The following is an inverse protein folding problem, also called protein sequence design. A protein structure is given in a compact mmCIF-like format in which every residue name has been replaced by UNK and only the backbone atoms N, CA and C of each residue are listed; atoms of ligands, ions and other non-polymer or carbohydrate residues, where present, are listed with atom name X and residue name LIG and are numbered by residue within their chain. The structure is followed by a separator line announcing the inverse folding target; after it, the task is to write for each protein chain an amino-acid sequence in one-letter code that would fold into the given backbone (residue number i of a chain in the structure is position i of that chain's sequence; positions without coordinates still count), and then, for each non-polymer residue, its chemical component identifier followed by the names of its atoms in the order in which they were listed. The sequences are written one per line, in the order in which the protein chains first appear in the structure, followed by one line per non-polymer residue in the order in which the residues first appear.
data_IF_273855635126
#
_entry.id   IF_273855635126
#
_cell.length_a   1.000
_cell.length_b   1.000
_cell.length_c   1.000
_cell.angle_alpha   90.00
_cell.angle_beta   90.00
_cell.angle_gamma   90.00
#
_symmetry.space_group_name_H-M   'P 1'
#
loop_
_entity.id
_entity.type
_entity.pdbx_description
1 polymer ?
#
# COMPACT_ATOMS: atom_id res chain seq x y z
N UNK A 1 -22.27 25.96 -2.02
CA UNK A 1 -20.63 25.33 -1.97
C UNK A 1 -20.96 24.57 -2.86
N UNK A 2 -20.48 24.44 -3.92
CA UNK A 2 -20.30 23.14 -4.87
C UNK A 2 -19.65 22.30 -4.22
N UNK A 3 -19.97 21.46 -4.30
CA UNK A 3 -19.17 19.71 -3.81
C UNK A 3 -17.81 19.62 -4.18
N UNK A 4 -17.25 18.54 -3.54
CA UNK A 4 -16.26 18.25 -3.52
C UNK A 4 -15.89 17.19 -4.86
N UNK A 5 -16.92 17.68 -5.75
CA UNK A 5 -17.28 16.81 -7.31
C UNK A 5 -15.35 16.91 -8.03
N UNK A 6 -14.84 17.62 -7.89
CA UNK A 6 -13.22 17.88 -8.18
C UNK A 6 -12.48 16.85 -7.34
N UNK A 7 -13.04 16.09 -6.64
CA UNK A 7 -11.94 15.12 -6.31
C UNK A 7 -12.79 13.58 -6.64
N UNK A 8 -13.28 13.38 -7.78
CA UNK A 8 -13.42 12.43 -8.17
C UNK A 8 -12.20 12.04 -9.59
N UNK A 9 -11.99 10.38 -9.45
CA UNK A 9 -11.11 10.44 -10.41
C UNK A 9 -12.18 8.67 -11.22
N UNK A 10 -11.16 8.55 -12.40
CA UNK A 10 -11.53 7.05 -12.70
C UNK A 10 -11.19 6.30 -12.01
N UNK A 11 -10.02 5.56 -11.77
CA UNK A 11 -9.67 4.74 -10.73
C UNK A 11 -9.87 4.56 -9.79
N UNK A 12 -10.25 5.14 -8.97
CA UNK A 12 -10.88 5.69 -7.81
C UNK A 12 -12.46 5.19 -8.02
N UNK A 13 -13.13 4.90 -9.05
CA UNK A 13 -13.92 4.46 -9.23
C UNK A 13 -14.26 2.89 -9.08
N UNK A 14 -13.06 2.20 -8.73
CA UNK A 14 -13.10 0.66 -8.92
C UNK A 14 -13.95 0.49 -7.34
N UNK A 15 -14.63 -0.41 -7.33
CA UNK A 15 -15.63 -0.83 -6.12
C UNK A 15 -14.50 -1.83 -4.94
N UNK A 16 -13.95 -2.76 -5.63
CA UNK A 16 -12.76 -3.43 -5.05
C UNK A 16 -11.78 -2.50 -3.64
N UNK A 17 -11.32 -0.89 -4.01
CA UNK A 17 -10.80 0.10 -3.85
C UNK A 17 -11.41 0.27 -2.47
N UNK A 18 -13.17 0.46 -2.38
CA UNK A 18 -13.91 0.09 -0.95
C UNK A 18 -13.24 -0.10 0.08
N UNK A 19 -12.30 0.48 0.69
CA UNK A 19 -11.36 -0.02 1.74
C UNK A 19 -10.26 0.80 2.96
N UNK A 20 -9.84 0.89 3.74
CA UNK A 20 -8.99 1.30 3.75
C UNK A 20 -7.59 0.89 3.72
N UNK A 21 -6.76 2.15 3.38
CA UNK A 21 -5.23 1.57 3.28
C UNK A 21 -4.70 2.21 4.50
N UNK A 22 -4.02 1.29 5.60
CA UNK A 22 -3.15 2.05 6.73
C UNK A 22 -1.87 1.92 6.91
N UNK A 23 -0.91 3.14 7.77
CA UNK A 23 0.37 3.13 7.86
C UNK A 23 0.10 3.83 9.26
N UNK A 24 0.83 3.13 10.22
CA UNK A 24 1.50 3.56 11.40
C UNK A 24 2.79 4.08 11.59
N UNK A 25 3.12 5.31 12.59
CA UNK A 25 4.57 5.70 12.58
C UNK A 25 4.61 5.69 14.06
N UNK A 26 5.60 5.10 14.94
CA UNK A 26 5.62 5.03 16.34
C UNK A 26 7.15 5.90 16.71
N UNK A 27 6.89 6.75 18.08
CA UNK A 27 7.50 8.23 18.49
C UNK A 27 7.83 7.95 19.45
N UNK A 28 9.38 8.26 20.60
CA UNK A 28 8.88 8.32 21.72
C UNK A 28 8.12 9.18 22.46
N UNK A 29 7.77 9.16 23.49
CA UNK A 29 6.96 10.27 24.29
C UNK A 29 7.10 10.17 25.81
N UNK A 30 7.42 10.72 26.50
CA UNK A 30 7.55 11.00 27.63
C UNK A 30 6.45 10.19 28.29
N UNK A 31 6.79 9.77 29.80
CA UNK A 31 5.49 8.76 30.15
C UNK A 31 4.78 9.54 31.06
N UNK A 32 4.52 10.87 31.22
CA UNK A 32 3.97 11.62 32.24
C UNK A 32 2.67 12.37 31.41
N UNK A 33 1.72 13.12 32.29
CA UNK A 33 0.42 13.64 31.76
C UNK A 33 1.01 15.21 30.88
N UNK A 34 1.84 15.40 31.10
CA UNK A 34 1.76 16.74 30.75
C UNK A 34 2.53 16.91 28.93
N UNK A 35 3.15 15.91 28.45
CA UNK A 35 4.02 15.27 27.34
C UNK A 35 2.61 14.98 26.74
N UNK A 36 1.52 13.83 27.30
CA UNK A 36 0.69 13.56 26.69
C UNK A 36 -0.69 14.37 26.50
N UNK A 37 -0.76 15.75 27.29
CA UNK A 37 -1.34 16.64 26.67
C UNK A 37 -1.06 17.47 26.08
N UNK A 38 0.21 17.77 25.69
CA UNK A 38 0.80 18.92 24.56
C UNK A 38 0.74 18.18 23.35
N UNK A 39 0.56 16.93 23.65
CA UNK A 39 0.93 15.80 22.02
C UNK A 39 -0.63 15.81 21.89
N UNK A 40 -1.53 15.70 22.42
CA UNK A 40 -2.71 15.87 22.25
C UNK A 40 -3.34 16.95 21.32
N UNK A 41 -2.72 18.14 22.24
CA UNK A 41 -2.70 19.55 21.74
C UNK A 41 -2.59 19.70 20.40
N UNK A 42 -0.80 19.90 20.01
CA UNK A 42 -0.42 19.67 18.48
C UNK A 42 -0.72 18.89 17.85
N UNK A 43 -1.04 17.46 18.27
CA UNK A 43 -1.76 16.83 17.12
C UNK A 43 -3.25 17.45 16.86
N UNK A 44 -3.96 17.79 17.61
CA UNK A 44 -5.60 18.24 17.41
C UNK A 44 -5.31 19.40 16.12
N UNK A 45 -4.41 20.50 16.76
CA UNK A 45 -4.26 21.31 16.19
C UNK A 45 -3.20 21.73 14.85
N UNK A 46 -2.57 20.55 14.35
CA UNK A 46 -1.41 20.08 12.98
C UNK A 46 -3.19 19.81 12.47
N UNK A 47 -3.79 18.26 12.87
CA UNK A 47 -5.00 18.02 11.68
C UNK A 47 -6.03 18.96 11.66
N UNK A 48 -6.43 19.97 12.36
CA UNK A 48 -7.34 20.80 12.07
C UNK A 48 -6.64 21.27 10.86
N UNK A 49 -5.67 22.43 11.17
CA UNK A 49 -4.66 23.13 9.75
C UNK A 49 -4.46 22.67 8.28
N UNK A 50 -4.39 20.82 8.76
CA UNK A 50 -4.17 19.98 7.67
C UNK A 50 -5.66 20.01 6.96
N UNK A 51 -6.37 19.82 7.45
CA UNK A 51 -8.29 20.23 6.96
C UNK A 51 -8.90 21.14 6.76
N UNK A 52 -7.95 22.34 7.15
CA UNK A 52 -8.47 23.83 6.44
C UNK A 52 -7.87 24.12 5.30
N UNK A 53 -6.79 23.25 5.16
CA UNK A 53 -5.91 23.65 3.82
C UNK A 53 -6.05 22.59 3.12
N UNK A 54 -6.73 21.54 3.17
CA UNK A 54 -7.52 20.31 2.40
C UNK A 54 -8.56 19.83 2.78
N UNK A 55 -9.90 20.91 2.49
CA UNK A 55 -11.11 20.59 3.22
C UNK A 55 -11.93 19.19 2.81
N UNK A 56 -11.16 18.43 1.77
CA UNK A 56 -11.78 17.11 0.93
C UNK A 56 -11.53 16.35 2.29
N UNK A 57 -10.35 16.59 3.23
CA UNK A 57 -9.54 15.27 3.93
C UNK A 57 -10.98 15.38 4.94
N UNK A 58 -11.56 16.17 5.64
CA UNK A 58 -12.49 16.25 6.56
C UNK A 58 -14.16 15.70 6.09
N UNK A 59 -14.59 15.01 4.84
CA UNK A 59 -15.12 14.54 3.66
C UNK A 59 -15.47 13.10 4.31
N UNK A 60 -16.98 12.79 3.67
CA UNK A 60 -17.38 11.55 4.21
C UNK A 60 -17.65 11.01 2.26
N UNK A 61 -17.17 9.83 2.46
CA UNK A 61 -17.19 9.26 1.29
C UNK A 61 -18.90 8.60 1.13
N UNK A 62 -19.25 8.73 0.00
CA UNK A 62 -21.24 8.18 -0.01
C UNK A 62 -20.74 7.58 -1.30
N UNK A 63 -21.86 6.65 -1.74
CA UNK A 63 -21.91 5.92 -2.46
C UNK A 63 -23.48 6.48 -3.78
N UNK A 64 -23.40 6.29 -4.96
CA UNK A 64 -25.04 7.39 -5.16
C UNK A 64 -24.84 6.30 -6.77
N UNK A 65 -26.21 5.91 -6.90
CA UNK A 65 -26.71 4.90 -7.56
C UNK A 65 -26.91 5.24 -8.85
N UNK A 66 -25.87 4.25 -10.03
CA UNK A 66 -25.35 4.70 -11.77
C UNK A 66 -27.15 4.03 -12.32
N UNK A 67 -28.16 3.05 -11.21
CA UNK A 67 -28.88 2.45 -12.01
C UNK A 67 -28.63 0.70 -12.57
N UNK A 68 -29.49 0.15 -13.16
CA UNK A 68 -29.31 -1.34 -12.64
C UNK A 68 -28.44 -1.57 -14.14
N UNK A 69 -27.18 -2.87 -13.88
CA UNK A 69 -25.94 -3.64 -14.46
C UNK A 69 -24.57 -2.01 -14.46
N UNK A 70 -25.21 -1.03 -13.90
CA UNK A 70 -23.86 -0.14 -13.63
C UNK A 70 -23.69 -0.04 -12.55
N UNK A 71 -22.07 -0.03 -12.39
CA UNK A 71 -21.62 0.09 -10.33
C UNK A 71 -21.68 1.63 -9.93
N UNK A 72 -21.96 1.62 -8.94
CA UNK A 72 -22.37 2.82 -8.05
C UNK A 72 -21.29 3.42 -7.91
N UNK A 73 -21.71 5.06 -8.25
CA UNK A 73 -20.42 5.95 -8.27
C UNK A 73 -19.95 6.55 -6.92
N UNK A 74 -18.81 6.62 -6.35
CA UNK A 74 -18.05 6.91 -5.52
C UNK A 74 -17.89 8.68 -5.33
N UNK A 75 -18.44 9.53 -4.23
CA UNK A 75 -18.58 11.02 -3.99
C UNK A 75 -18.11 10.89 -2.87
N UNK A 76 -17.61 12.19 -2.78
CA UNK A 76 -17.41 13.01 -1.23
C UNK A 76 -18.25 14.02 -1.06
N UNK A 77 -18.62 14.07 0.15
CA UNK A 77 -19.77 14.87 0.85
C UNK A 77 -19.07 15.37 2.13
N UNK A 78 -19.52 17.03 2.24
CA UNK A 78 -19.17 17.23 3.79
C UNK A 78 -19.64 16.65 4.37
N UNK A 79 -19.16 16.48 5.93
CA UNK A 79 -19.61 15.66 7.29
C UNK A 79 -19.11 16.55 8.67
N UNK A 80 -19.82 17.15 9.30
CA UNK A 80 -19.97 17.98 10.38
C UNK A 80 -19.20 17.04 11.47
N UNK A 81 -18.94 15.88 11.85
CA UNK A 81 -18.02 14.90 12.50
C UNK A 81 -16.76 15.22 12.35
N UNK A 82 -16.12 15.63 11.34
CA UNK A 82 -15.13 16.29 11.02
C UNK A 82 -14.62 17.48 10.78
N UNK A 83 -15.28 18.20 10.39
CA UNK A 83 -14.69 19.80 9.64
C UNK A 83 -15.00 20.28 11.29
N UNK A 84 -14.28 21.35 11.09
CA UNK A 84 -13.82 22.63 12.01
C UNK A 84 -15.18 22.73 12.82
N UNK A 85 -15.74 22.72 14.14
CA UNK A 85 -14.30 22.48 15.46
C UNK A 85 -14.06 21.45 15.67
N UNK A 86 -14.57 20.09 15.01
CA UNK A 86 -14.31 18.90 14.74
C UNK A 86 -13.21 18.34 13.90
N UNK A 87 -12.08 17.41 14.55
CA UNK A 87 -11.12 16.84 13.37
C UNK A 87 -11.42 15.19 13.39
N UNK A 88 -10.30 15.19 12.25
CA UNK A 88 -10.45 13.78 11.37
C UNK A 88 -9.27 12.95 12.75
N UNK A 89 -8.58 13.59 13.52
CA UNK A 89 -7.71 12.49 14.80
C UNK A 89 -8.85 12.24 16.06
N UNK A 90 -8.50 11.15 16.47
CA UNK A 90 -8.64 10.33 17.73
C UNK A 90 -7.92 10.14 18.64
N UNK A 91 -7.53 10.02 20.03
CA UNK A 91 -7.21 9.71 21.12
C UNK A 91 -7.25 8.63 21.44
N UNK A 92 -6.59 7.57 21.43
CA UNK A 92 -6.72 6.36 22.48
C UNK A 92 -5.88 6.36 23.05
N UNK A 93 -5.62 5.76 25.09
CA UNK A 93 -5.06 5.10 25.46
C UNK A 93 -4.92 3.90 26.15
N UNK A 94 -3.68 3.40 25.41
CA UNK A 94 -3.72 1.93 25.19
C UNK A 94 -2.40 1.54 25.91
N UNK A 95 -1.94 1.97 26.89
CA UNK A 95 -1.07 2.31 28.15
C UNK A 95 -1.10 0.82 29.10
N UNK A 96 -2.51 0.51 28.83
CA UNK A 96 -2.63 -1.18 29.34
C UNK A 96 -2.97 -2.39 28.68
N UNK A 97 -3.34 -1.63 27.22
CA UNK A 97 -3.87 -2.77 26.10
C UNK A 97 -2.15 -3.28 25.08
N UNK A 98 -1.25 -2.55 25.26
CA UNK A 98 -0.28 -2.60 24.59
C UNK A 98 1.18 -2.42 25.48
N UNK A 99 2.36 -3.49 24.56
CA UNK A 99 3.93 -3.48 25.40
C UNK A 99 4.19 -2.07 25.38
N UNK A 100 4.96 -1.66 26.16
CA UNK A 100 5.77 -0.63 25.88
C UNK A 100 6.49 0.19 24.45
N UNK A 101 6.53 1.40 24.56
CA UNK A 101 7.16 1.91 23.42
C UNK A 101 8.72 1.03 23.12
N UNK A 102 9.40 0.83 24.57
CA UNK A 102 10.34 0.43 24.35
C UNK A 102 10.56 -1.44 23.85
N UNK A 103 10.15 -1.79 24.26
CA UNK A 103 9.70 -3.07 23.81
C UNK A 103 8.99 -3.12 23.01
N UNK A 104 8.00 -2.59 21.97
CA UNK A 104 7.97 -2.67 20.48
C UNK A 104 9.11 -2.10 19.93
N UNK A 105 9.91 -1.20 20.19
CA UNK A 105 11.14 -0.93 19.36
C UNK A 105 12.48 -1.70 19.12
N UNK A 106 12.23 -2.30 20.62
CA UNK A 106 13.39 -3.70 20.52
C UNK A 106 12.85 -5.04 19.67
N UNK A 107 11.31 -5.45 19.77
CA UNK A 107 11.19 -6.50 18.91
C UNK A 107 10.99 -5.85 17.86
N UNK A 108 11.42 -4.52 17.00
CA UNK A 108 11.26 -4.12 15.83
C UNK A 108 9.87 -3.93 15.24
N UNK A 109 8.51 -4.34 15.76
CA UNK A 109 7.17 -3.59 15.73
C UNK A 109 7.05 -5.01 15.02
N UNK A 110 7.23 -6.30 15.41
CA UNK A 110 5.95 -7.52 14.41
C UNK A 110 4.46 -7.26 14.22
N UNK A 111 4.26 -7.97 13.41
CA UNK A 111 2.65 -7.82 12.99
C UNK A 111 1.90 -8.18 14.34
N UNK A 112 2.35 -9.52 15.15
CA UNK A 112 1.71 -9.52 16.30
C UNK A 112 1.94 -8.94 17.31
N UNK A 113 2.13 -7.88 17.19
CA UNK A 113 2.83 -6.91 18.61
C UNK A 113 1.87 -5.31 18.37
N UNK A 114 0.71 -5.59 16.80
CA UNK A 114 0.15 -4.23 16.30
C UNK A 114 -1.34 -4.62 16.14
N UNK A 115 -1.92 -4.92 16.88
CA UNK A 115 -3.24 -5.02 16.73
C UNK A 115 -4.14 -4.18 15.95
N UNK A 116 -4.67 -4.60 14.72
CA UNK A 116 -5.44 -3.23 13.88
C UNK A 116 -6.24 -2.47 14.65
N UNK A 117 -7.27 -3.49 15.35
CA UNK A 117 -8.48 -3.62 15.96
C UNK A 117 -8.12 -2.52 16.88
N UNK A 118 -6.78 -2.57 17.71
CA UNK A 118 -6.97 -1.52 18.53
C UNK A 118 -6.26 -0.14 18.69
N UNK A 119 -5.09 -0.44 17.07
CA UNK A 119 -4.00 0.88 17.24
C UNK A 119 -5.08 1.63 15.78
N UNK A 120 -5.92 1.18 15.26
CA UNK A 120 -6.47 1.66 13.86
C UNK A 120 -8.25 1.97 14.29
N UNK A 121 -8.00 3.22 13.56
CA UNK A 121 -9.85 3.66 13.84
C UNK A 121 -10.53 2.77 12.69
N UNK A 122 -10.45 2.12 12.15
CA UNK A 122 -10.83 1.61 10.70
C UNK A 122 -10.35 0.57 10.16
N UNK A 123 -11.39 -1.04 9.51
CA UNK A 123 -10.88 -1.83 8.71
C UNK A 123 -10.05 -1.58 8.01
N UNK A 124 -9.52 -2.70 7.31
CA UNK A 124 -8.26 -2.60 6.41
C UNK A 124 -8.77 -3.63 5.23
N UNK A 125 -7.83 -3.09 4.07
CA UNK A 125 -8.16 -4.45 3.26
C UNK A 125 -7.76 -5.51 3.21
N UNK A 126 -8.40 -6.47 2.88
CA UNK A 126 -9.59 -6.77 1.79
C UNK A 126 -10.57 -6.35 2.39
N UNK A 127 -10.55 -6.26 3.72
CA UNK A 127 -12.28 -5.63 4.00
C UNK A 127 -12.57 -4.37 3.39
N UNK A 128 -14.14 -4.58 3.18
CA UNK A 128 -14.90 -3.50 2.76
C UNK A 128 -15.87 -3.21 4.07
N UNK A 129 -16.55 -1.52 3.80
CA UNK A 129 -17.28 -1.27 4.89
C UNK A 129 -18.37 -0.82 5.09
N UNK A 130 -19.16 -0.68 5.44
CA UNK A 130 -21.00 0.25 5.36
C UNK A 130 -20.69 1.00 5.77
N UNK A 131 -21.32 2.34 4.72
CA UNK A 131 -21.32 3.57 5.20
C UNK A 131 -22.73 3.71 6.09
N UNK A 132 -23.00 4.45 7.00
CA UNK A 132 -24.39 4.99 7.78
C UNK A 132 -24.45 5.81 8.06
N UNK A 133 -25.30 6.81 8.85
CA UNK A 133 -25.28 8.22 9.08
C UNK A 133 -24.59 8.40 10.65
N UNK A 134 -24.78 7.09 11.29
CA UNK A 134 -24.02 7.06 12.20
C UNK A 134 -22.42 6.72 12.45
N UNK A 135 -22.13 6.06 11.55
CA UNK A 135 -20.73 5.60 11.14
C UNK A 135 -20.40 5.76 9.85
N UNK A 136 -20.25 6.94 9.02
CA UNK A 136 -20.23 7.42 7.75
C UNK A 136 -18.75 7.10 7.46
N UNK A 137 -17.92 7.11 6.07
CA UNK A 137 -16.81 6.62 5.70
C UNK A 137 -16.26 8.10 5.73
N UNK A 138 -15.16 8.21 6.35
CA UNK A 138 -14.21 9.40 6.00
C UNK A 138 -13.28 8.75 5.36
N UNK A 139 -12.59 10.13 4.56
CA UNK A 139 -12.05 10.07 3.14
C UNK A 139 -10.08 9.53 4.40
N UNK A 140 -9.95 9.96 5.45
CA UNK A 140 -8.29 9.96 6.07
C UNK A 140 -9.44 10.04 7.92
N UNK A 141 -8.72 9.20 8.26
CA UNK A 141 -9.36 9.11 9.83
C UNK A 141 -7.48 8.56 10.45
N UNK A 142 -7.35 9.44 11.76
CA UNK A 142 -6.02 9.68 12.77
C UNK A 142 -6.25 9.10 13.75
N UNK A 143 -5.31 8.06 14.51
CA UNK A 143 -6.09 7.50 15.50
C UNK A 143 -4.43 7.32 16.52
N UNK A 144 -4.26 8.58 17.51
CA UNK A 144 -3.12 8.39 18.25
C UNK A 144 -3.58 7.69 19.41
N UNK A 145 -2.52 6.31 19.58
CA UNK A 145 -2.41 5.45 20.17
C UNK A 145 -1.45 5.70 21.93
N UNK A 146 -1.90 6.09 23.03
CA UNK A 146 -0.89 6.88 23.88
C UNK A 146 -0.52 5.32 24.74
N UNK A 147 1.15 4.35 24.62
CA UNK A 147 1.55 3.33 24.92
C UNK A 147 2.44 4.46 25.89
N UNK A 148 2.73 3.44 26.87
CA UNK A 148 3.64 3.74 27.90
C UNK A 148 5.49 4.32 27.76
N UNK A 149 5.76 5.37 27.55
CA UNK A 149 6.89 5.97 26.97
C UNK A 149 6.33 5.91 25.23
N UNK A 150 5.32 5.90 24.93
CA UNK A 150 5.43 6.56 23.51
C UNK A 150 4.06 6.48 22.88
N UNK A 151 4.13 6.79 21.72
CA UNK A 151 2.58 7.31 20.84
C UNK A 151 2.80 6.71 19.46
N UNK A 152 2.05 5.93 18.83
CA UNK A 152 2.21 4.82 17.83
C UNK A 152 0.50 5.87 17.08
N UNK A 153 0.82 6.16 16.00
CA UNK A 153 -0.14 7.14 15.43
C UNK A 153 -0.33 6.19 13.91
N UNK A 154 -1.56 5.87 13.96
CA UNK A 154 -1.97 5.24 12.74
C UNK A 154 -3.00 6.64 11.58
N UNK A 155 -2.96 6.10 10.33
CA UNK A 155 -3.53 6.83 9.47
C UNK A 155 -4.60 5.67 8.35
N UNK A 156 -5.64 6.02 8.53
CA UNK A 156 -6.57 5.60 7.60
C UNK A 156 -7.06 5.88 6.82
N UNK A 157 -6.50 5.76 5.31
CA UNK A 157 -7.13 6.57 4.03
C UNK A 157 -8.42 5.40 3.53
N UNK A 158 -9.45 6.05 2.93
CA UNK A 158 -10.27 5.35 2.14
C UNK A 158 -9.13 5.19 0.90
N UNK A 159 -9.41 4.03 0.17
CA UNK A 159 -7.93 3.72 -0.68
C UNK A 159 -8.66 3.96 -2.29
N UNK A 160 -10.11 4.09 -2.43
CA UNK A 160 -10.30 4.97 -3.89
C UNK A 160 -10.07 6.55 -4.23
N UNK A 161 -9.60 7.07 -2.87
CA UNK A 161 -9.43 8.66 -2.89
C UNK A 161 -8.14 8.80 -2.68
N UNK A 162 -7.27 8.08 -1.84
CA UNK A 162 -6.03 8.39 -1.69
C UNK A 162 -4.86 6.99 -1.72
N UNK A 163 -4.14 6.46 -2.62
CA UNK A 163 -2.85 5.54 -2.16
C UNK A 163 -2.05 6.00 -1.29
N UNK A 164 -0.95 4.75 -1.12
CA UNK A 164 0.25 5.27 -0.29
C UNK A 164 0.88 5.89 -0.25
N UNK A 165 1.13 7.03 -1.40
CA UNK A 165 2.30 8.02 -1.74
C UNK A 165 0.92 9.10 -1.00
N UNK A 166 0.18 9.00 -1.28
CA UNK A 166 -0.96 9.95 -0.57
C UNK A 166 -0.87 10.45 1.01
N UNK A 167 -0.83 9.04 1.48
CA UNK A 167 -0.72 8.62 3.19
C UNK A 167 0.51 9.13 3.59
N UNK A 168 1.78 8.87 2.72
CA UNK A 168 2.55 9.75 2.84
C UNK A 168 2.81 11.66 3.02
N UNK A 169 1.82 11.68 1.93
CA UNK A 169 2.14 13.02 2.02
C UNK A 169 1.00 13.62 2.78
N UNK A 170 0.35 13.06 3.63
CA UNK A 170 -0.51 13.30 4.03
C UNK A 170 0.24 13.08 5.91
N UNK A 171 1.11 12.91 6.14
CA UNK A 171 2.01 12.47 7.07
C UNK A 171 3.15 13.64 7.05
N UNK A 172 3.86 13.91 6.07
CA UNK A 172 4.64 15.32 6.07
C UNK A 172 4.05 16.41 6.10
N UNK A 173 2.79 16.75 5.38
CA UNK A 173 2.06 17.83 5.75
C UNK A 173 1.72 18.17 7.35
N UNK A 174 1.33 17.00 7.52
CA UNK A 174 1.05 17.08 9.26
C UNK A 174 2.34 17.55 10.22
N UNK A 175 3.15 16.79 9.66
CA UNK A 175 4.75 17.00 10.55
C UNK A 175 5.13 18.36 9.97
N UNK A 176 4.68 19.17 9.33
CA UNK A 176 5.14 20.39 8.93
C UNK A 176 4.17 21.24 9.53
N UNK A 177 3.06 20.94 10.16
CA UNK A 177 2.12 22.01 10.72
C UNK A 177 2.56 21.37 11.77
N UNK A 178 2.94 20.12 12.69
CA UNK A 178 3.75 20.13 14.08
C UNK A 178 5.27 21.00 14.59
N UNK A 179 5.79 21.27 13.13
CA UNK A 179 6.71 21.96 13.22
C UNK A 179 6.30 23.52 13.21
N UNK A 180 5.65 24.14 13.33
CA UNK A 180 5.05 25.53 13.42
C UNK A 180 5.32 25.95 11.88
N UNK A 181 5.04 25.23 10.91
CA UNK A 181 5.80 25.68 9.66
C UNK A 181 4.44 25.87 8.67
N UNK A 182 4.77 26.94 7.68
CA UNK A 182 3.30 27.20 7.02
C UNK A 182 3.90 26.10 5.91
N UNK A 183 2.24 25.72 5.19
CA UNK A 183 2.39 24.52 4.16
C UNK A 183 2.96 25.40 3.10
N UNK A 184 4.11 24.59 2.24
CA UNK A 184 4.51 24.98 0.79
C UNK A 184 3.06 25.28 0.06
N UNK A 185 3.26 26.36 -0.76
CA UNK A 185 2.09 26.78 -1.82
C UNK A 185 1.76 25.69 -2.78
N UNK A 186 3.02 24.88 -3.34
CA UNK A 186 3.03 24.11 -4.30
C UNK A 186 2.47 22.79 -3.83
N UNK A 187 2.67 22.43 -2.34
CA UNK A 187 1.82 21.03 -1.75
C UNK A 187 0.24 21.37 -1.91
N UNK A 188 -0.11 22.82 -1.56
CA UNK A 188 -1.33 22.74 -1.19
C UNK A 188 -1.85 22.70 -2.43
N UNK A 189 -1.00 23.14 -3.47
CA UNK A 189 -1.95 23.24 -5.22
C UNK A 189 -2.23 21.70 -5.53
N UNK A 190 -1.00 21.03 -5.38
CA UNK A 190 -0.87 19.64 -5.81
C UNK A 190 -2.00 18.95 -5.04
N UNK A 191 -2.21 18.99 -3.56
CA UNK A 191 -2.90 18.26 -2.80
C UNK A 191 -4.66 18.56 -3.28
N UNK A 192 -4.96 19.31 -3.25
CA UNK A 192 -5.94 20.18 -3.88
C UNK A 192 -6.26 20.27 -5.79
N UNK A 193 -5.38 19.34 -6.48
CA UNK A 193 -5.71 19.07 -7.62
C UNK A 193 -6.86 18.70 -8.68
N UNK A 194 -7.62 19.05 -9.44
CA UNK A 194 -8.68 18.52 -10.10
C UNK A 194 -8.40 17.13 -10.51
N UNK A 195 -8.84 16.31 -9.91
CA UNK A 195 -8.95 14.91 -10.77
C UNK A 195 -9.40 14.54 -11.73
N UNK A 196 -10.57 15.58 -11.98
CA UNK A 196 -11.79 14.98 -13.15
C UNK A 196 -10.82 14.64 -14.53
N UNK A 197 -10.08 15.17 -14.32
CA UNK A 197 -9.20 15.15 -15.91
C UNK A 197 -7.86 14.91 -16.03
N UNK A 198 -7.19 14.89 -14.71
CA UNK A 198 -6.06 14.24 -14.35
C UNK A 198 -5.58 13.27 -15.24
N UNK A 199 -6.29 12.42 -16.05
CA UNK A 199 -6.05 11.49 -16.78
C UNK A 199 -6.73 11.41 -18.11
N UNK A 200 -6.85 12.31 -19.23
CA UNK A 200 -7.17 12.14 -20.10
C UNK A 200 -7.62 10.82 -21.05
N UNK A 201 -8.77 10.74 -20.83
CA UNK A 201 -9.34 9.38 -21.58
C UNK A 201 -9.08 9.80 -23.54
N UNK A 202 -8.67 7.97 -23.45
CA UNK A 202 -8.58 8.22 -25.39
C UNK A 202 -10.05 8.24 -25.94
N UNK A 203 -9.99 9.11 -27.14
CA UNK A 203 -10.78 9.37 -28.19
C UNK A 203 -11.21 8.33 -28.70
N UNK A 204 -12.93 8.28 -29.44
CA UNK A 204 -13.14 7.42 -30.09
C UNK A 204 -12.56 6.69 -31.29
N UNK A 205 -11.29 7.26 -31.87
CA UNK A 205 -10.80 6.74 -33.42
C UNK A 205 -9.37 6.55 -32.13
N UNK A 206 -8.87 6.27 -31.16
CA UNK A 206 -7.88 6.18 -30.23
C UNK A 206 -8.22 4.27 -30.03
N UNK A 207 -7.39 3.51 -30.02
CA UNK A 207 -7.72 1.90 -30.11
C UNK A 207 -6.97 1.81 -28.14
N UNK A 208 -8.19 1.28 -27.44
CA UNK A 208 -7.92 0.78 -26.24
C UNK A 208 -7.54 -0.39 -26.31
N UNK A 209 -5.98 -0.71 -25.63
CA UNK A 209 -5.37 -1.73 -25.07
C UNK A 209 -6.34 -3.01 -24.02
N UNK A 210 -5.67 -4.41 -24.40
CA UNK A 210 -6.52 -5.27 -23.34
C UNK A 210 -5.88 -5.01 -22.24
N UNK A 211 -6.72 -4.93 -21.40
CA UNK A 211 -6.88 -5.07 -19.97
C UNK A 211 -7.77 -6.53 -19.65
N UNK A 212 -8.25 -7.40 -20.10
CA UNK A 212 -8.47 -8.50 -19.49
C UNK A 212 -7.86 -9.06 -18.40
N UNK A 213 -6.72 -9.15 -18.03
CA UNK A 213 -5.63 -9.13 -17.09
C UNK A 213 -6.56 -8.90 -15.70
N UNK A 214 -7.26 -7.45 -15.40
CA UNK A 214 -8.00 -7.46 -14.52
C UNK A 214 -9.15 -7.92 -13.89
N UNK A 215 -9.46 -8.35 -14.90
CA UNK A 215 -11.32 -8.50 -14.91
C UNK A 215 -11.55 -10.06 -14.21
N UNK A 216 -11.73 -10.45 -12.98
CA UNK A 216 -11.84 -11.18 -12.03
C UNK A 216 -13.36 -12.12 -12.26
N UNK A 217 -12.40 -13.74 -12.38
CA UNK A 217 -13.70 -14.13 -12.40
C UNK A 217 -15.33 -14.78 -11.90
N UNK A 218 -16.41 -14.73 -12.58
CA UNK A 218 -17.30 -14.57 -11.83
C UNK A 218 -17.82 -15.94 -10.90
N UNK A 219 -18.45 -15.21 -10.10
CA UNK A 219 -18.65 -16.69 -8.92
C UNK A 219 -18.68 -17.67 -8.88
N UNK A 220 -19.32 -17.95 -10.23
CA UNK A 220 -19.50 -19.51 -10.55
C UNK A 220 -18.91 -20.04 -11.41
N UNK A 221 -17.41 -19.50 -11.80
CA UNK A 221 -16.39 -19.66 -12.36
C UNK A 221 -15.03 -20.74 -12.29
N UNK A 222 -14.80 -20.68 -10.59
CA UNK A 222 -13.77 -21.13 -10.40
C UNK A 222 -14.04 -22.53 -9.51
N UNK A 223 -13.40 -23.79 -10.05
CA UNK A 223 -13.29 -24.80 -8.98
C UNK A 223 -13.02 -24.72 -7.75
N UNK A 224 -12.96 -25.22 -6.44
CA UNK A 224 -12.70 -24.91 -5.16
C UNK A 224 -11.12 -25.54 -5.52
N UNK A 225 -10.11 -25.01 -4.76
CA UNK A 225 -8.85 -25.08 -4.60
C UNK A 225 -8.61 -26.91 -4.02
N UNK A 226 -7.66 -27.08 -4.54
CA UNK A 226 -7.85 -28.86 -3.83
C UNK A 226 -7.50 -28.30 -2.63
N UNK A 227 -8.42 -29.07 -1.24
CA UNK A 227 -8.57 -28.86 0.03
C UNK A 227 -7.28 -29.38 0.42
N UNK A 228 -6.48 -28.42 0.66
CA UNK A 228 -5.42 -28.49 2.12
C UNK A 228 -6.17 -28.33 3.12
N UNK A 229 -5.89 -29.06 4.56
CA UNK A 229 -6.61 -28.38 6.20
C UNK A 229 -5.95 -26.93 6.01
N UNK A 230 -7.05 -26.07 6.29
CA UNK A 230 -7.05 -25.04 6.26
C UNK A 230 -5.48 -24.62 6.38
N UNK A 231 -4.28 -24.40 6.33
CA UNK A 231 -3.53 -23.31 6.51
C UNK A 231 -3.50 -22.27 7.40
N UNK A 232 -4.22 -21.32 8.15
CA UNK A 232 -4.22 -20.03 8.52
C UNK A 232 -3.03 -18.94 7.70
N UNK A 233 -3.49 -18.20 7.23
CA UNK A 233 -2.92 -16.93 6.68
C UNK A 233 -3.06 -16.05 7.81
N UNK A 234 -1.28 -15.66 7.83
CA UNK A 234 -0.92 -14.51 8.68
C UNK A 234 0.05 -13.54 8.04
N UNK A 235 -0.14 -12.23 9.09
CA UNK A 235 1.02 -11.34 8.30
C UNK A 235 2.46 -11.90 9.43
N UNK A 236 3.42 -11.53 8.10
CA UNK A 236 4.90 -11.83 9.29
C UNK A 236 5.50 -10.27 8.83
N UNK A 237 6.75 -10.07 9.20
CA UNK A 237 8.09 -9.36 8.66
C UNK A 237 9.04 -9.74 8.62
N UNK A 238 9.82 -9.55 7.78
CA UNK A 238 11.11 -9.77 7.32
C UNK A 238 12.29 -8.66 6.75
N UNK A 239 13.10 -8.51 7.38
CA UNK A 239 14.12 -7.14 7.37
C UNK A 239 15.17 -7.93 6.23
N UNK A 240 15.17 -6.70 5.42
CA UNK A 240 16.35 -7.11 4.61
C UNK A 240 17.59 -5.42 4.73
N UNK A 241 18.39 -6.24 4.90
CA UNK A 241 19.55 -4.54 5.29
C UNK A 241 20.12 -4.28 4.13
N UNK A 242 20.68 -3.05 4.20
CA UNK A 242 21.38 -2.73 3.39
C UNK A 242 22.16 -3.03 2.45
N UNK A 243 23.34 -4.07 3.27
CA UNK A 243 24.47 -4.99 2.51
C UNK A 243 23.99 -6.06 1.97
N UNK A 244 22.51 -6.87 2.19
CA UNK A 244 21.62 -8.00 2.18
C UNK A 244 21.07 -7.54 0.58
N UNK A 245 20.55 -6.33 0.96
CA UNK A 245 19.73 -5.38 -0.24
C UNK A 245 20.73 -5.11 -1.78
N UNK A 246 22.18 -4.82 -1.21
CA UNK A 246 23.19 -4.58 -2.10
C UNK A 246 23.59 -6.18 -2.64
N UNK A 247 23.82 -7.35 -1.99
CA UNK A 247 23.75 -8.36 -2.19
C UNK A 247 22.76 -8.79 -3.44
N UNK A 248 21.86 -8.78 -3.15
CA UNK A 248 20.48 -9.16 -4.01
C UNK A 248 20.54 -8.40 -5.04
N UNK A 249 20.78 -7.04 -5.60
CA UNK A 249 21.17 -6.06 -6.79
C UNK A 249 22.13 -6.87 -7.65
N UNK A 250 23.41 -7.49 -6.51
CA UNK A 250 24.71 -7.63 -7.60
C UNK A 250 24.17 -8.51 -8.56
N UNK A 251 23.30 -9.37 -7.63
CA UNK A 251 22.90 -11.39 -7.89
C UNK A 251 22.38 -10.90 -8.87
N UNK A 252 20.90 -9.87 -9.28
CA UNK A 252 19.98 -9.56 -10.05
C UNK A 252 20.84 -8.65 -11.22
N UNK A 253 22.19 -8.77 -11.22
CA UNK A 253 22.41 -7.46 -12.26
C UNK A 253 22.66 -8.59 -13.25
N UNK A 254 22.72 -7.70 -14.45
CA UNK A 254 22.43 -8.62 -16.19
C UNK A 254 24.19 -8.81 -16.14
N UNK A 255 24.47 -10.44 -17.04
CA UNK A 255 26.12 -10.63 -16.82
C UNK A 255 26.21 -9.41 -18.09
N UNK A 256 27.27 -8.79 -17.95
CA UNK A 256 28.27 -8.13 -18.94
C UNK A 256 28.22 -8.79 -20.69
N UNK A 257 28.19 -10.40 -20.44
CA UNK A 257 28.71 -11.56 -21.79
C UNK A 257 27.59 -11.02 -22.71
N UNK A 258 26.58 -10.45 -22.47
CA UNK A 258 25.61 -10.82 -23.07
C UNK A 258 25.37 -9.27 -24.13
N UNK A 259 25.69 -9.60 -25.58
CA UNK A 259 25.17 -9.24 -26.83
C UNK A 259 23.76 -8.65 -26.82
N UNK A 260 23.00 -8.04 -26.02
CA UNK A 260 22.19 -6.82 -26.71
C UNK A 260 22.16 -5.82 -26.98
N UNK A 261 21.77 -5.02 -28.31
CA UNK A 261 22.24 -3.88 -29.08
C UNK A 261 21.00 -2.77 -28.42
N UNK A 262 20.58 -3.34 -27.77
CA UNK A 262 19.85 -1.87 -27.29
C UNK A 262 20.06 -1.64 -25.40
N UNK A 263 20.62 -0.50 -25.14
CA UNK A 263 21.38 0.07 -23.76
C UNK A 263 21.01 -0.99 -22.96
N UNK A 264 22.22 -0.80 -21.88
CA UNK A 264 22.16 -1.78 -20.85
C UNK A 264 21.03 -2.09 -19.93
N UNK A 265 20.29 -3.11 -20.17
CA UNK A 265 18.93 -3.32 -19.02
C UNK A 265 19.96 -3.29 -17.37
N UNK A 266 18.71 -2.53 -16.59
CA UNK A 266 19.02 -1.92 -15.55
C UNK A 266 18.37 -2.24 -14.48
N UNK A 267 18.30 -2.72 -13.72
CA UNK A 267 17.72 -3.52 -12.72
C UNK A 267 18.07 -2.82 -10.82
N UNK A 268 16.61 -2.26 -10.67
CA UNK A 268 16.55 -1.76 -9.29
C UNK A 268 16.84 -2.58 -8.02
N UNK A 269 17.13 -1.96 -7.24
CA UNK A 269 17.01 -2.62 -5.63
C UNK A 269 15.66 -3.09 -5.58
N UNK A 270 14.58 -2.86 -5.57
CA UNK A 270 13.17 -3.20 -5.57
C UNK A 270 12.62 -4.29 -6.52
N UNK A 271 13.34 -4.50 -7.82
CA UNK A 271 13.17 -5.65 -8.75
C UNK A 271 14.08 -6.67 -8.53
N UNK A 272 15.40 -6.49 -7.82
CA UNK A 272 16.05 -7.77 -7.54
C UNK A 272 15.65 -8.42 -6.02
N UNK A 273 14.90 -7.44 -5.10
CA UNK A 273 14.17 -8.03 -3.61
C UNK A 273 13.09 -8.43 -4.59
N UNK A 274 12.11 -8.06 -5.42
CA UNK A 274 10.59 -8.44 -5.44
C UNK A 274 10.94 -9.98 -6.31
N UNK A 275 11.99 -9.99 -7.13
CA UNK A 275 12.42 -11.28 -8.31
C UNK A 275 12.78 -12.04 -7.18
N UNK A 276 13.35 -11.80 -5.52
CA UNK A 276 14.07 -12.51 -5.17
C UNK A 276 12.62 -12.97 -4.15
N UNK A 277 11.86 -12.43 -3.81
CA UNK A 277 10.59 -12.87 -3.08
C UNK A 277 9.62 -13.85 -3.69
N UNK A 278 9.10 -13.48 -4.98
CA UNK A 278 8.89 -13.99 -5.86
C UNK A 278 9.46 -15.29 -6.21
N UNK A 279 10.64 -15.68 -6.11
CA UNK A 279 11.35 -16.79 -6.84
C UNK A 279 11.07 -17.56 -5.28
N UNK A 280 11.91 -16.97 -4.29
CA UNK A 280 11.61 -18.39 -3.21
C UNK A 280 10.35 -18.59 -2.32
N UNK A 281 9.56 -17.63 -2.61
CA UNK A 281 7.87 -18.33 -2.28
C UNK A 281 7.72 -19.13 -3.23
N UNK A 282 8.15 -19.25 -4.94
CA UNK A 282 7.42 -20.45 -5.65
C UNK A 282 8.26 -21.35 -5.75
N UNK A 283 9.44 -21.63 -4.89
CA UNK A 283 10.24 -22.48 -5.21
C UNK A 283 9.73 -23.41 -3.51
N UNK A 284 9.36 -22.48 -2.41
CA UNK A 284 8.86 -23.44 -1.23
C UNK A 284 7.91 -23.74 -1.70
N UNK A 285 6.39 -23.18 -2.34
CA UNK A 285 5.28 -24.07 -3.20
C UNK A 285 5.88 -25.17 -3.96
N UNK A 286 6.51 -25.10 -5.07
CA UNK A 286 6.82 -26.07 -6.20
C UNK A 286 6.99 -27.36 -5.24
N UNK A 287 8.54 -27.32 -4.09
CA UNK A 287 8.83 -28.03 -3.27
C UNK A 287 7.54 -28.77 -2.46
N UNK A 288 6.70 -27.65 -1.66
CA UNK A 288 5.34 -28.65 -1.14
C UNK A 288 5.06 -29.25 -1.97
N UNK A 289 4.11 -28.34 -3.07
CA UNK A 289 3.09 -29.34 -3.75
C UNK A 289 3.30 -30.09 -5.01
N UNK A 290 4.44 -29.46 -5.00
CA UNK A 290 4.89 -31.00 -6.59
C UNK A 290 4.30 -30.38 -8.21
N UNK A 291 4.19 -29.74 -8.41
CA UNK A 291 3.32 -29.05 -9.47
C UNK A 291 4.31 -28.37 -10.53
N UNK A 292 5.12 -29.12 -10.94
CA UNK A 292 6.38 -28.21 -11.53
C UNK A 292 5.33 -27.65 -13.28
N UNK A 293 4.65 -27.93 -13.28
CA UNK A 293 3.43 -27.34 -14.55
C UNK A 293 2.95 -26.12 -13.64
N UNK A 294 2.72 -26.57 -12.80
CA UNK A 294 1.67 -24.92 -12.90
C UNK A 294 2.60 -23.44 -13.14
N UNK A 295 1.94 -22.29 -13.06
CA UNK A 295 2.18 -20.72 -13.75
C UNK A 295 1.96 -20.21 -12.34
N UNK A 296 3.22 -19.84 -12.01
CA UNK A 296 3.07 -18.41 -10.92
C UNK A 296 2.58 -16.88 -11.82
N UNK A 297 2.00 -16.39 -11.00
CA UNK A 297 1.73 -14.73 -11.47
C UNK A 297 2.08 -14.02 -10.44
N UNK A 298 3.00 -12.81 -10.44
CA UNK A 298 3.09 -11.24 -10.04
C UNK A 298 2.47 -10.65 -10.12
N UNK A 299 1.44 -10.11 -9.28
CA UNK A 299 0.82 -8.47 -9.51
C UNK A 299 1.71 -7.42 -9.19
N UNK A 300 2.52 -6.83 -9.56
CA UNK A 300 3.06 -5.47 -9.06
C UNK A 300 2.34 -4.45 -9.15
N UNK A 301 2.34 -3.21 -8.18
CA UNK A 301 1.47 -2.02 -7.79
C UNK A 301 2.44 -0.79 -8.39
N UNK A 302 2.17 -0.05 -9.13
CA UNK A 302 2.66 0.44 -9.83
C UNK A 302 1.90 2.24 -9.73
N UNK A 303 3.06 3.33 -9.06
CA UNK A 303 2.81 4.74 -9.27
C UNK A 303 2.59 5.01 -10.21
N UNK A 304 1.60 5.58 -10.91
CA UNK A 304 1.24 6.16 -12.93
C UNK A 304 2.15 7.80 -12.45
N UNK A 305 1.60 8.56 -11.21
CA UNK A 305 2.55 9.66 -11.21
C UNK A 305 3.22 10.38 -12.44
N UNK A 306 4.18 9.26 -12.50
CA UNK A 306 5.78 10.07 -13.20
C UNK A 306 5.19 9.72 -15.24
N UNK A 307 4.62 8.54 -15.16
CA UNK A 307 4.09 8.40 -16.35
C UNK A 307 2.92 9.60 -16.80
N UNK A 308 2.13 10.19 -16.22
CA UNK A 308 1.24 11.04 -16.23
C UNK A 308 1.76 12.38 -16.11
N UNK A 309 3.06 12.51 -15.80
CA UNK A 309 3.22 14.13 -15.66
C UNK A 309 2.67 14.53 -14.14
N UNK A 310 2.32 13.75 -13.08
CA UNK A 310 1.75 14.07 -12.09
C UNK A 310 3.05 14.63 -11.40
N UNK A 311 2.77 15.36 -10.09
CA UNK A 311 3.85 15.91 -9.48
C UNK A 311 3.77 14.62 -8.07
N UNK A 312 4.80 14.42 -7.10
CA UNK A 312 4.89 13.90 -6.07
C UNK A 312 4.10 14.17 -5.13
N UNK A 313 3.66 15.30 -4.97
CA UNK A 313 2.45 15.96 -3.94
C UNK A 313 1.23 15.90 -3.98
N UNK A 314 0.48 15.03 -5.45
CA UNK A 314 -0.66 14.33 -5.55
C UNK A 314 -0.87 13.22 -4.83
N UNK A 315 -2.30 13.65 -3.83
CA UNK A 315 -2.71 12.80 -2.70
C UNK A 315 -3.89 12.10 -3.33
N UNK A 316 -4.34 11.94 -4.72
CA UNK A 316 -4.94 10.54 -5.03
C UNK A 316 -4.52 9.76 -5.54
N UNK A 317 -5.12 8.43 -5.23
CA UNK A 317 -5.15 7.17 -6.35
C UNK A 317 -4.55 7.14 -7.30
N UNK A 318 -3.40 6.72 -7.71
CA UNK A 318 -3.17 7.12 -9.25
C UNK A 318 -1.91 5.70 -9.24
N UNK A 319 -2.56 4.48 -9.41
CA UNK A 319 -2.00 2.86 -9.04
C UNK A 319 -2.62 2.53 -10.59
N UNK A 320 -1.46 1.48 -11.25
CA UNK A 320 -1.80 0.32 -12.04
C UNK A 320 -1.28 -1.00 -11.95
N UNK A 321 -1.09 -1.76 -12.46
CA UNK A 321 -0.52 -3.24 -11.89
C UNK A 321 0.48 -3.84 -13.24
N UNK A 322 1.69 -3.91 -12.83
CA UNK A 322 2.46 -4.92 -13.48
C UNK A 322 2.12 -6.44 -13.26
N UNK A 323 1.89 -6.90 -14.60
CA UNK A 323 1.50 -8.34 -14.39
C UNK A 323 2.98 -9.34 -14.83
N UNK A 324 3.67 -9.94 -14.35
CA UNK A 324 4.13 -11.32 -14.23
C UNK A 324 3.63 -12.49 -14.32
N UNK A 325 4.54 -13.70 -15.20
CA UNK A 325 3.98 -14.81 -15.07
C UNK A 325 5.17 -15.55 -16.12
N UNK A 326 5.51 -16.65 -14.74
CA UNK A 326 7.00 -17.86 -15.06
C UNK A 326 6.40 -18.92 -14.67
N UNK A 327 6.77 -20.04 -15.33
CA UNK A 327 6.37 -21.34 -14.42
C UNK A 327 6.78 -21.83 -13.26
N UNK A 328 6.21 -23.22 -12.62
CA UNK A 328 6.87 -23.16 -11.36
C UNK A 328 8.46 -23.41 -10.94
N UNK A 329 8.90 -24.62 -12.29
CA UNK A 329 9.90 -25.08 -12.30
C UNK A 329 10.75 -24.09 -12.85
N UNK A 330 10.56 -23.35 -14.06
CA UNK A 330 11.61 -22.31 -14.40
C UNK A 330 11.32 -21.01 -13.51
N UNK A 331 10.40 -20.83 -12.72
CA UNK A 331 11.10 -19.49 -12.14
C UNK A 331 12.11 -20.05 -10.80
N UNK A 332 11.95 -21.33 -10.14
CA UNK A 332 12.42 -21.61 -9.21
C UNK A 332 13.93 -22.34 -9.38
N UNK A 333 14.11 -22.26 -10.84
CA UNK A 333 15.50 -22.87 -11.66
C UNK A 333 16.26 -21.90 -12.38
N UNK A 334 15.25 -20.47 -12.49
CA UNK A 334 16.22 -19.46 -12.92
C UNK A 334 17.23 -18.65 -12.66
N UNK A 335 18.47 -18.02 -13.37
CA UNK A 335 19.21 -17.53 -12.58
C UNK A 335 18.06 -16.29 -11.86
N UNK A 336 18.48 -14.90 -10.42
CA UNK A 336 17.87 -13.90 -10.33
C UNK A 336 17.63 -12.97 -10.78
N UNK A 337 18.99 -12.75 -12.06
CA UNK A 337 19.12 -11.54 -12.67
C UNK A 337 17.65 -11.95 -14.48
N UNK A 338 17.46 -12.89 -14.13
CA UNK A 338 16.37 -13.60 -15.78
C UNK A 338 14.93 -13.10 -14.80
N UNK A 339 14.33 -13.21 -13.92
CA UNK A 339 13.74 -13.22 -12.96
C UNK A 339 13.27 -11.53 -13.02
N UNK A 340 14.16 -10.69 -12.49
CA UNK A 340 14.46 -8.99 -12.03
C UNK A 340 14.45 -8.68 -13.62
N UNK A 341 15.19 -8.88 -14.38
CA UNK A 341 15.35 -8.21 -15.72
C UNK A 341 13.43 -9.03 -16.28
N UNK A 342 12.95 -9.88 -16.07
CA UNK A 342 11.15 -10.07 -16.60
C UNK A 342 10.45 -9.10 -15.58
N UNK A 343 10.41 -8.91 -14.69
CA UNK A 343 9.99 -7.94 -13.76
C UNK A 343 10.13 -6.44 -14.02
N UNK A 344 10.81 -6.33 -14.47
CA UNK A 344 11.40 -4.38 -14.96
C UNK A 344 10.94 -4.73 -16.34
N UNK A 345 10.88 -5.72 -17.16
CA UNK A 345 10.19 -5.34 -18.97
C UNK A 345 8.98 -5.11 -18.65
N UNK A 346 8.26 -6.33 -17.44
CA UNK A 346 6.65 -6.16 -17.59
C UNK A 346 6.47 -4.53 -16.82
N UNK A 347 6.95 -4.64 -16.09
CA UNK A 347 6.79 -2.71 -15.64
C UNK A 347 7.00 -1.69 -16.74
N UNK A 348 7.87 -1.68 -18.01
CA UNK A 348 8.49 -0.97 -18.71
C UNK A 348 6.86 -0.91 -19.73
N UNK A 349 6.43 -1.88 -19.72
CA UNK A 349 5.15 -1.85 -20.22
C UNK A 349 3.96 -1.15 -20.03
N UNK A 350 3.80 -1.54 -18.75
CA UNK A 350 2.64 -0.46 -17.99
C UNK A 350 3.27 1.00 -17.55
N UNK A 351 3.74 1.16 -17.64
CA UNK A 351 4.49 2.06 -16.82
C UNK A 351 4.81 3.55 -17.51
N UNK A 352 4.12 3.72 -18.34
CA UNK A 352 3.69 4.96 -19.70
C UNK A 352 2.61 5.42 -19.70
N UNK A 353 2.73 6.30 -20.31
CA UNK A 353 1.32 7.66 -20.74
C UNK A 353 0.18 6.73 -21.30
N UNK A 354 0.94 6.11 -22.44
CA UNK A 354 -0.13 5.23 -23.69
C UNK A 354 -0.92 4.72 -22.55
N UNK A 355 -0.52 3.32 -21.98
CA UNK A 355 -1.19 2.57 -21.25
C UNK A 355 -2.22 3.45 -19.74
N UNK A 356 -1.85 3.68 -19.14
CA UNK A 356 -2.30 4.68 -18.62
C UNK A 356 -3.51 5.21 -18.71
N UNK A 357 -3.49 5.60 -19.78
CA UNK A 357 -4.64 6.54 -20.28
C UNK A 357 -5.52 5.31 -20.81
N UNK A 358 -5.04 4.51 -21.51
CA UNK A 358 -5.74 3.22 -22.03
C UNK A 358 -6.75 2.33 -20.76
N UNK A 359 -5.76 2.51 -19.50
CA UNK A 359 -6.56 1.53 -18.40
C UNK A 359 -7.64 2.52 -18.01
N UNK A 360 -7.51 3.55 -17.85
CA UNK A 360 -8.65 4.88 -17.30
C UNK A 360 -9.61 4.75 -18.18
N UNK A 361 -9.78 4.66 -19.32
CA UNK A 361 -10.16 4.93 -20.58
C UNK A 361 -11.25 3.16 -20.43
N UNK A 362 -10.79 2.73 -20.44
CA UNK A 362 -10.84 1.01 -20.12
C UNK A 362 -12.27 1.35 -18.81
N UNK A 363 -11.73 1.53 -17.67
CA UNK A 363 -12.22 1.10 -16.46
C UNK A 363 -13.30 2.15 -16.71
N UNK A 364 -13.33 3.45 -17.35
CA UNK A 364 -14.84 4.40 -17.58
C UNK A 364 -15.65 3.79 -18.30
N UNK A 365 -15.05 3.27 -19.27
CA UNK A 365 -16.35 2.41 -20.71
C UNK A 365 -16.69 1.75 -20.01
N UNK A 366 -16.13 0.66 -18.94
CA UNK A 366 -16.65 -0.38 -18.04
C UNK A 366 -18.12 -0.17 -16.86
N UNK A 367 -18.89 -0.68 -17.77
CA UNK A 367 -20.08 -0.46 -16.90
C UNK A 367 -20.71 -0.82 -15.59
N UNK A 368 -20.08 -2.18 -15.26
CA UNK A 368 -20.15 -2.91 -13.85
C UNK A 368 -18.58 -3.07 -14.00
N UNK A 369 -18.23 -2.25 -13.04
CA UNK A 369 -16.39 -2.01 -12.56
C UNK A 369 -16.74 -3.28 -11.36
N UNK A 370 -17.63 -3.52 -11.11
CA UNK A 370 -17.11 -5.00 -10.20
C UNK A 370 -16.08 -6.03 -10.91
N UNK A 371 -16.75 -6.23 -11.88
CA UNK A 371 -15.97 -7.35 -12.32
C UNK A 371 -14.25 -6.90 -12.86
N UNK A 372 -13.84 -5.68 -12.25
CA UNK A 372 -12.89 -5.39 -11.89
C UNK A 372 -11.95 -5.43 -10.73
N UNK A 373 -10.55 -6.03 -10.87
CA UNK A 373 -9.59 -6.10 -9.44
C UNK A 373 -8.51 -5.90 -10.04
N UNK A 374 -7.33 -5.59 -9.07
CA UNK A 374 -6.38 -5.59 -9.63
C UNK A 374 -5.32 -6.82 -10.04
N UNK A 375 -5.64 -7.42 -9.36
CA UNK A 375 -5.67 -8.87 -9.09
C UNK A 375 -6.25 -9.91 -10.23
N UNK A 376 -6.76 -9.24 -10.99
CA UNK A 376 -7.54 -10.40 -12.10
C UNK A 376 -8.60 -11.56 -10.98
N UNK A 377 -8.06 -12.64 -12.30
CA UNK A 377 -8.38 -13.81 -11.77
C UNK A 377 -7.12 -14.34 -10.76
N UNK A 378 -7.13 -14.24 -9.74
CA UNK A 378 -5.62 -14.70 -8.54
C UNK A 378 -6.12 -15.63 -7.97
N UNK A 379 -5.26 -16.94 -7.70
CA UNK A 379 -5.25 -17.90 -7.42
C UNK A 379 -3.96 -17.68 -5.73
N UNK A 380 -4.43 -17.42 -4.66
CA UNK A 380 -2.94 -17.50 -3.80
C UNK A 380 -2.40 -18.12 -3.58
N UNK A 381 -2.75 -19.62 -3.87
CA UNK A 381 -1.82 -21.14 -4.01
C UNK A 381 -0.65 -20.84 -5.12
N UNK A 382 -0.57 -19.80 -6.20
CA UNK A 382 0.43 -19.37 -7.05
C UNK A 382 0.96 -18.63 -7.40
N UNK A 383 -0.05 -17.07 -6.87
CA UNK A 383 -0.13 -15.82 -7.16
C UNK A 383 0.25 -15.13 -6.20
N UNK A 384 0.84 -14.37 -6.45
CA UNK A 384 2.08 -13.20 -5.37
C UNK A 384 1.22 -11.68 -5.56
N UNK A 385 0.23 -10.87 -5.05
CA UNK A 385 0.32 -9.64 -4.88
C UNK A 385 1.27 -8.75 -4.22
N UNK A 386 1.55 -7.75 -4.86
CA UNK A 386 2.41 -6.92 -4.03
C UNK A 386 2.13 -5.26 -4.06
N UNK A 387 2.54 -4.46 -3.24
CA UNK A 387 2.39 -3.16 -3.34
C UNK A 387 4.67 -2.36 -2.82
N UNK A 388 5.24 -1.62 -3.06
CA UNK A 388 6.13 -1.13 -2.90
C UNK A 388 6.29 0.25 -2.08
N UNK A 389 6.14 0.58 -0.99
CA UNK A 389 6.36 1.74 -0.01
C UNK A 389 7.84 2.03 -0.09
N UNK A 390 8.64 1.39 -0.22
CA UNK A 390 10.23 1.52 0.02
C UNK A 390 10.96 2.60 -0.15
N UNK A 391 10.17 3.84 -1.32
CA UNK A 391 10.65 4.92 -1.80
C UNK A 391 10.44 5.74 -0.71
N UNK A 392 9.08 5.66 0.12
CA UNK A 392 8.59 6.60 0.99
C UNK A 392 9.98 7.07 1.92
N UNK A 393 9.66 8.39 1.78
CA UNK A 393 10.90 9.00 2.75
C UNK A 393 10.52 9.38 4.23
N UNK A 394 9.79 8.55 5.22
CA UNK A 394 8.77 8.66 6.03
C UNK A 394 9.63 8.24 7.09
N UNK A 395 10.84 7.50 7.21
CA UNK A 395 11.80 7.89 8.42
C UNK A 395 12.77 9.26 8.51
N UNK A 396 13.05 9.95 7.35
CA UNK A 396 13.25 11.40 7.93
C UNK A 396 12.39 12.14 7.88
N UNK A 397 11.71 12.06 8.37
CA UNK A 397 10.66 13.30 8.38
C UNK A 397 10.43 13.14 10.15
N UNK A 398 11.12 15.02 10.66
CA UNK A 398 10.92 14.98 11.75
C UNK A 398 9.33 15.64 12.12
N UNK A 399 8.49 15.20 12.90
CA UNK A 399 7.33 15.58 13.26
C UNK A 399 7.39 16.43 14.70
N UNK A 400 7.86 17.55 14.47
CA UNK A 400 8.39 18.53 15.73
C UNK A 400 9.14 18.05 16.48
N UNK A 401 9.67 18.92 17.95
CA UNK A 401 10.64 19.07 18.76
C UNK A 401 9.62 17.34 19.89
N UNK A 402 8.60 17.89 20.06
CA UNK A 402 8.11 16.81 20.47
C UNK A 402 7.84 15.47 20.20
N UNK A 403 8.02 14.82 19.03
CA UNK A 403 7.77 13.67 18.62
C UNK A 403 9.08 12.98 17.79
N UNK A 404 9.66 13.84 17.32
CA UNK A 404 11.15 14.09 16.43
C UNK A 404 10.77 12.71 15.12
N UNK A 405 11.92 12.10 15.03
CA UNK A 405 11.33 11.00 13.69
C UNK A 405 10.83 9.74 14.46
N UNK A 406 10.21 8.95 13.20
CA UNK A 406 9.43 7.57 14.22
C UNK A 406 10.86 6.74 13.60
N UNK A 407 10.36 5.88 14.91
CA UNK A 407 11.19 4.85 15.44
C UNK A 407 10.84 3.57 14.31
N UNK A 408 9.47 3.51 14.16
CA UNK A 408 9.15 2.63 13.57
C UNK A 408 7.93 2.95 12.82
N UNK A 409 8.35 2.29 11.40
CA UNK A 409 6.96 2.69 10.24
C UNK A 409 6.46 0.93 10.00
N UNK A 410 5.08 1.09 10.08
CA UNK A 410 4.38 -0.21 10.03
C UNK A 410 3.05 -0.29 9.66
N UNK A 411 2.51 -1.06 8.85
CA UNK A 411 1.08 -1.91 8.43
C UNK A 411 0.97 -2.71 9.84
N UNK A 412 0.06 -2.23 10.48
CA UNK A 412 -0.73 -2.97 11.96
C UNK A 412 -1.69 -4.28 11.16
N UNK A 413 -1.27 -5.43 12.15
CA UNK A 413 -1.94 -6.62 11.80
C UNK A 413 -3.42 -6.67 11.84
N UNK A 414 -4.09 -6.72 10.34
CA UNK A 414 -5.46 -6.94 9.60
C UNK A 414 -5.80 -8.20 9.62
N UNK A 415 -7.31 -8.05 9.06
CA UNK A 415 -7.59 -9.73 8.54
C UNK A 415 -6.58 -10.19 7.42
N UNK A 416 -6.28 -11.34 7.41
CA UNK A 416 -5.14 -11.97 6.36
C UNK A 416 -5.69 -11.29 5.06
N UNK A 417 -4.89 -10.77 3.98
CA UNK A 417 -4.76 -10.41 2.37
C UNK A 417 -4.00 -11.62 2.19
N UNK A 418 -5.01 -12.64 1.58
CA UNK A 418 -4.18 -13.86 0.85
C UNK A 418 -2.75 -13.93 -0.65
N UNK A 419 -1.30 -14.53 0.08
CA UNK A 419 -0.53 -13.92 -0.39
C UNK A 419 0.14 -12.73 -1.46
N UNK A 420 -0.08 -11.79 -0.52
CA UNK A 420 0.60 -10.97 -0.48
C UNK A 420 2.18 -10.30 -0.03
N UNK A 421 2.52 -9.35 -0.56
CA UNK A 421 3.66 -8.51 0.05
C UNK A 421 3.65 -6.79 -0.17
N UNK A 422 3.70 -6.30 1.12
CA UNK A 422 3.92 -4.79 1.24
C UNK A 422 5.73 -4.90 1.62
N UNK A 423 6.80 -3.73 0.74
CA UNK A 423 7.80 -3.58 0.90
C UNK A 423 7.50 -1.98 1.65
N UNK A 424 7.89 -2.30 3.46
CA UNK A 424 7.40 -0.94 4.09
C UNK A 424 8.49 -0.17 3.75
N UNK A 425 8.59 1.78 3.88
CA UNK A 425 8.98 2.64 3.86
C UNK A 425 10.85 2.41 4.27
N UNK A 426 11.58 2.83 3.71
CA UNK A 426 12.65 2.39 4.27
C UNK A 426 13.48 3.19 5.59
N UNK A 427 13.43 2.18 6.91
CA UNK A 427 14.12 2.52 7.77
C UNK A 427 14.87 3.71 7.64
N UNK A 428 15.52 4.57 8.81
CA UNK A 428 17.02 5.42 8.46
C UNK A 428 18.22 4.72 8.14
N UNK A 429 18.37 3.54 8.77
CA UNK A 429 19.63 2.71 8.17
C UNK A 429 19.43 2.39 6.86
N UNK A 430 18.31 2.31 5.96
CA UNK A 430 18.23 2.06 4.49
C UNK A 430 17.83 0.54 4.35
N UNK A 431 17.40 -0.05 5.67
CA UNK A 431 16.26 -1.99 5.85
C UNK A 431 15.25 -1.47 5.07
N UNK A 432 14.43 -2.31 4.05
CA UNK A 432 13.58 -2.54 3.70
C UNK A 432 13.29 -3.82 4.79
N UNK A 433 12.05 -3.45 5.42
CA UNK A 433 11.21 -4.46 5.96
C UNK A 433 9.86 -5.17 4.96
N UNK A 434 9.59 -6.14 4.47
CA UNK A 434 8.50 -6.98 3.89
C UNK A 434 7.85 -7.45 4.68
N UNK A 435 6.33 -7.01 4.94
CA UNK A 435 5.12 -7.74 5.42
C UNK A 435 4.75 -8.63 4.46
N UNK A 436 4.46 -10.17 4.77
CA UNK A 436 4.10 -10.71 3.52
C UNK A 436 2.55 -11.43 4.56
N UNK A 437 2.11 -12.01 3.75
CA UNK A 437 0.72 -12.84 4.16
C UNK A 437 0.39 -14.05 3.38
N UNK A 438 1.33 -14.97 4.01
CA UNK A 438 0.95 -16.42 3.36
C UNK A 438 0.42 -17.55 4.00
N UNK A 439 -0.05 -18.34 3.80
CA UNK A 439 -0.21 -19.74 5.01
C UNK A 439 0.88 -20.07 5.94
N UNK A 440 0.58 -20.69 6.71
CA UNK A 440 1.59 -21.39 7.15
C UNK A 440 2.49 -22.19 7.10
N UNK A 441 2.07 -22.93 6.24
CA UNK A 441 3.23 -24.26 5.69
C UNK A 441 4.25 -23.50 4.39
N UNK A 442 3.70 -22.32 4.19
CA UNK A 442 4.45 -21.55 2.81
C UNK A 442 5.63 -20.87 3.79
N UNK A 443 5.06 -20.22 4.88
CA UNK A 443 5.89 -19.52 5.88
C UNK A 443 7.30 -20.51 6.74
N UNK A 444 6.55 -21.84 6.91
CA UNK A 444 7.53 -22.56 7.42
C UNK A 444 8.46 -22.95 6.48
N UNK A 445 7.73 -23.29 5.05
CA UNK A 445 8.83 -23.77 4.08
C UNK A 445 9.99 -22.62 3.87
N UNK A 446 9.65 -21.25 3.70
CA UNK A 446 10.70 -20.38 4.04
C UNK A 446 11.65 -20.21 5.19
N UNK A 447 11.25 -20.35 6.26
CA UNK A 447 11.94 -20.51 7.23
C UNK A 447 12.78 -21.77 7.23
N UNK A 448 13.04 -22.65 6.31
CA UNK A 448 13.91 -23.60 5.95
C UNK A 448 14.69 -23.40 4.94
N UNK A 449 14.10 -22.45 3.83
CA UNK A 449 15.66 -21.73 2.70
C UNK A 449 16.34 -21.59 2.85
N UNK A 450 17.21 -21.88 2.85
CA UNK A 450 18.75 -21.50 3.62
C UNK A 450 18.95 -20.26 2.83
N UNK A 451 18.78 -20.03 1.06
CA UNK A 451 18.55 -18.85 0.56
C UNK A 451 18.00 -17.74 1.16
N UNK A 452 16.43 -18.02 1.62
CA UNK A 452 15.43 -17.70 2.47
C UNK A 452 16.51 -16.58 3.22
N UNK A 453 16.51 -17.48 4.66
CA UNK A 453 17.25 -17.40 6.11
C UNK A 453 18.59 -16.63 5.50
N UNK A 454 19.32 -16.53 4.94
CA UNK A 454 20.56 -15.88 4.47
C UNK A 454 20.33 -14.12 4.01
N UNK A 455 19.46 -13.66 3.19
CA UNK A 455 18.77 -12.90 3.17
C UNK A 455 17.58 -12.00 3.62
N UNK A 456 17.25 -12.61 4.52
CA UNK A 456 15.76 -12.22 5.39
C UNK A 456 15.52 -12.44 6.94
N UNK A 457 15.86 -11.48 7.49
CA UNK A 457 15.85 -11.59 9.53
C UNK A 457 14.47 -11.22 10.02
N UNK A 458 14.04 -12.22 10.14
CA UNK A 458 12.57 -12.65 10.51
C UNK A 458 12.57 -11.62 11.77
N UNK A 459 11.13 -11.07 11.79
CA UNK A 459 10.77 -9.88 12.86
C UNK A 459 9.20 -10.67 13.37
N UNK A 460 9.78 -11.05 14.76
CA UNK A 460 7.93 -11.42 15.66
C UNK A 460 8.63 -13.22 16.44
#
# INVERSE_FOLDING_TARGET
MDGFDYMQDVVGQLPFLKTYSHLLVAFPLPDDDSSREEAKQRLLEASLRLTEAFPWLAAKVVQRSNGPGRSDSLHLEPCELWSSPNSIIRFTDCSNAMPCYKELVKARGPASMLPGDVLAPRKAFPESYQETEQDPAPVIALQANFVRGGLLLDCAAQHNFIDMSGIAQCFSLLATALRGEPFPCDAIAQGNMDRRNLVHLLQGNEAVLDHAQFLRPGPDTLPPPPAEPESPFSWRYFRFSPAKLAALKSMAAPSATGTTASGSEYVSTNDALTAFCWQRVIATRLARRRTPEAVAKFCRAVDARRAMGVPAGYMGDLVTIATSTMGFRELAEAPLADVALRLRRDLATVNNRDYVRSFATWIARTADKTVIAYGGKFNPDTDIGSSSWAQIGLASVAFGPLLGRPSLIRRPDFVPLKSDIYFMPQTERGNIDALVCFNQADLDGLMRDQMWTAYADYIG
#
